data_IF_016029814985
#
_entry.id   IF_016029814985
#
_cell.length_a   1.000
_cell.length_b   1.000
_cell.length_c   1.000
_cell.angle_alpha   90.00
_cell.angle_beta   90.00
_cell.angle_gamma   90.00
#
_symmetry.space_group_name_H-M   'P 1'
#
loop_
_entity.id
_entity.type
_entity.pdbx_description
1 polymer ?
#
# COMPACT_ATOMS: atom_id res chain seq x y z
N UNK A 1 -12.22 5.55 15.18
CA UNK A 1 -11.04 5.15 15.85
C UNK A 1 -10.21 4.22 15.23
N UNK A 2 -11.11 3.48 15.41
CA UNK A 2 -10.53 2.02 14.84
C UNK A 2 -9.74 1.79 13.38
N UNK A 3 -10.77 2.37 12.85
CA UNK A 3 -9.99 2.02 11.40
C UNK A 3 -8.32 2.92 11.11
N UNK A 4 -8.80 3.50 11.79
CA UNK A 4 -7.20 4.85 11.28
C UNK A 4 -6.20 4.00 11.63
N UNK A 5 -6.37 3.59 13.21
CA UNK A 5 -5.28 2.90 14.09
C UNK A 5 -4.93 1.71 12.89
N UNK A 6 -5.94 0.63 12.70
CA UNK A 6 -5.89 -0.39 12.01
C UNK A 6 -4.59 0.29 10.09
N UNK A 7 -5.31 0.89 9.87
CA UNK A 7 -4.60 1.83 8.35
C UNK A 7 -3.00 1.79 9.19
N UNK A 8 -2.82 2.56 10.09
CA UNK A 8 -1.62 3.44 10.46
C UNK A 8 -0.72 2.07 10.89
N UNK A 9 -1.10 1.30 11.39
CA UNK A 9 -0.41 0.11 11.86
C UNK A 9 -0.14 -0.91 10.15
N UNK A 10 -0.88 -0.89 9.34
CA UNK A 10 -0.64 -1.66 8.27
C UNK A 10 0.71 -1.12 7.82
N UNK A 11 0.00 -0.02 7.33
CA UNK A 11 1.38 1.74 6.87
C UNK A 11 2.65 1.46 7.36
N UNK A 12 3.01 1.32 8.52
CA UNK A 12 4.14 1.27 9.22
C UNK A 12 4.42 0.11 9.15
N UNK A 13 3.48 -1.32 9.36
CA UNK A 13 4.46 -2.43 9.44
C UNK A 13 5.07 -2.89 7.88
N UNK A 14 3.90 -2.28 6.75
CA UNK A 14 4.55 -2.83 5.64
C UNK A 14 5.75 -1.91 4.98
N UNK A 15 6.07 -0.61 5.51
CA UNK A 15 7.04 0.19 5.34
C UNK A 15 8.11 -0.53 6.18
N UNK A 16 8.23 -1.01 7.18
CA UNK A 16 8.98 -1.65 7.47
C UNK A 16 9.74 -2.97 7.59
N UNK A 17 8.43 -3.77 6.85
CA UNK A 17 8.87 -4.84 6.36
C UNK A 17 9.89 -4.36 4.86
N UNK A 18 9.16 -3.74 4.23
CA UNK A 18 9.99 -3.26 2.92
C UNK A 18 11.71 -2.35 3.13
N UNK A 19 11.57 -1.88 3.99
CA UNK A 19 13.01 -1.63 4.93
C UNK A 19 13.64 -2.57 5.11
N UNK A 20 13.29 -3.35 5.80
CA UNK A 20 14.10 -4.88 6.30
C UNK A 20 14.26 -5.70 5.06
N UNK A 21 13.84 -5.83 3.68
CA UNK A 21 14.22 -7.03 3.00
C UNK A 21 15.12 -5.99 2.05
N UNK A 22 15.06 -4.48 1.53
CA UNK A 22 16.02 -3.35 0.78
C UNK A 22 17.07 -3.91 1.38
N UNK A 23 17.67 -3.56 2.69
CA UNK A 23 18.71 -4.05 3.70
C UNK A 23 19.04 -5.28 3.25
N UNK A 24 18.39 -6.46 3.08
CA UNK A 24 18.66 -8.10 2.40
C UNK A 24 19.16 -7.86 1.15
N UNK A 25 18.83 -7.04 0.62
CA UNK A 25 19.05 -7.01 -0.94
C UNK A 25 18.32 -7.84 -1.18
N UNK A 26 16.99 -8.28 -0.80
CA UNK A 26 16.08 -8.84 -1.43
C UNK A 26 14.76 -7.95 -2.21
N UNK A 27 15.12 -7.97 -3.21
CA UNK A 27 14.19 -6.50 -3.93
C UNK A 27 12.98 -6.56 -4.25
N UNK A 28 12.88 -8.46 -4.64
CA UNK A 28 11.65 -9.03 -4.92
C UNK A 28 10.15 -8.73 -4.00
N UNK A 29 10.65 -9.47 -2.73
CA UNK A 29 9.82 -9.06 -1.51
C UNK A 29 10.20 -7.51 -1.21
N UNK A 30 11.01 -7.12 -1.54
CA UNK A 30 11.25 -5.26 -0.75
C UNK A 30 9.61 -4.76 -1.89
N UNK A 31 10.14 -4.73 -2.76
CA UNK A 31 8.64 -3.95 -3.81
C UNK A 31 7.69 -4.58 -3.78
N UNK A 32 7.72 -5.63 -3.13
CA UNK A 32 6.01 -6.48 -2.62
C UNK A 32 5.64 -5.71 -1.59
N UNK A 33 6.73 -5.04 -0.50
CA UNK A 33 5.97 -4.60 0.50
C UNK A 33 6.09 -3.13 0.38
N UNK A 34 6.78 -2.28 -0.41
CA UNK A 34 6.70 -1.09 -1.00
C UNK A 34 4.84 -0.89 -1.93
N UNK A 35 4.41 -2.09 -2.78
CA UNK A 35 3.63 -2.60 -3.21
C UNK A 35 1.79 -2.07 -2.29
N UNK A 36 2.13 -2.76 -1.72
CA UNK A 36 1.48 -3.13 -0.08
C UNK A 36 1.29 -1.73 0.59
N UNK A 37 2.25 -1.26 1.35
CA UNK A 37 2.45 -0.15 1.38
C UNK A 37 1.77 1.34 0.42
N UNK A 38 1.81 1.44 -0.47
CA UNK A 38 1.09 2.46 -1.57
C UNK A 38 -0.11 1.96 -1.55
N UNK A 39 -0.56 1.24 -1.54
CA UNK A 39 -2.03 -0.17 -1.44
C UNK A 39 -2.98 1.20 -0.41
N UNK A 40 -2.05 0.43 1.05
CA UNK A 40 -3.36 1.43 1.55
C UNK A 40 -2.59 2.79 2.46
N UNK A 41 -1.66 3.52 2.10
CA UNK A 41 -1.21 4.99 2.20
C UNK A 41 -2.47 5.93 1.07
N UNK A 42 -2.82 4.91 0.04
CA UNK A 42 -3.51 5.33 -0.89
C UNK A 42 -5.00 5.42 -0.78
N UNK A 43 -5.42 4.09 -0.02
CA UNK A 43 -6.94 3.94 0.96
C UNK A 43 -6.89 4.81 1.67
N UNK A 44 -6.02 5.01 2.59
CA UNK A 44 -6.04 6.10 3.56
C UNK A 44 -6.66 7.67 3.29
N UNK A 45 -5.36 7.77 2.20
CA UNK A 45 -5.98 9.17 1.31
C UNK A 45 -7.39 9.62 0.75
N UNK A 46 -7.85 8.67 0.35
CA UNK A 46 -8.86 8.53 -0.25
C UNK A 46 -10.25 8.57 0.88
N UNK A 47 -9.95 7.98 2.52
CA UNK A 47 -11.08 8.40 2.87
C UNK A 47 -10.39 9.47 3.77
N UNK A 48 -9.64 10.19 3.50
CA UNK A 48 -9.19 11.53 3.93
C UNK A 48 -9.84 12.83 3.50
N UNK A 49 -9.26 12.67 2.00
CA UNK A 49 -10.33 13.47 0.66
C UNK A 49 -11.37 13.12 1.00
N UNK A 50 -12.39 12.41 1.42
CA UNK A 50 -13.58 12.12 1.60
C UNK A 50 -14.18 12.94 2.06
N UNK A 51 -13.73 12.86 3.42
CA UNK A 51 -14.11 13.56 4.57
C UNK A 51 -13.82 15.09 4.61
N UNK A 52 -12.92 15.76 3.78
CA UNK A 52 -12.77 16.94 3.34
C UNK A 52 -13.51 17.64 2.08
N UNK A 53 -14.24 16.98 1.61
CA UNK A 53 -15.25 17.04 0.80
C UNK A 53 -14.60 16.90 -0.97
N UNK A 54 -13.43 16.23 -0.98
CA UNK A 54 -12.53 16.39 -1.72
C UNK A 54 -12.32 15.38 -2.88
N UNK A 55 -13.94 15.39 -3.45
CA UNK A 55 -14.29 14.23 -4.35
C UNK A 55 -13.65 13.66 -5.43
N UNK A 56 -13.01 14.71 -6.35
CA UNK A 56 -12.54 14.14 -7.67
C UNK A 56 -11.24 13.42 -7.01
N UNK A 57 -10.23 14.04 -5.77
CA UNK A 57 -9.09 13.37 -5.12
C UNK A 57 -8.96 12.18 -4.53
N UNK A 58 -10.20 12.09 -4.09
CA UNK A 58 -10.85 10.83 -3.77
C UNK A 58 -10.75 9.76 -4.00
N UNK A 59 -11.57 9.90 -5.65
CA UNK A 59 -12.09 9.26 -6.74
C UNK A 59 -9.95 8.50 -7.29
N UNK A 60 -9.20 10.15 -7.44
CA UNK A 60 -8.10 9.36 -8.25
C UNK A 60 -7.24 8.45 -6.96
N UNK A 61 -7.05 8.63 -5.56
CA UNK A 61 -6.37 7.94 -4.28
C UNK A 61 -6.79 6.65 -4.63
N UNK A 62 -7.99 6.31 -4.99
CA UNK A 62 -8.82 5.21 -4.52
C UNK A 62 -8.79 3.95 -6.32
N UNK A 63 -8.14 5.03 -7.29
CA UNK A 63 -8.00 4.22 -8.12
C UNK A 63 -6.43 3.93 -8.18
N UNK A 64 -5.45 4.60 -7.61
CA UNK A 64 -4.15 4.48 -7.10
C UNK A 64 -4.44 3.49 -6.30
N UNK A 65 -4.89 3.31 -5.51
CA UNK A 65 -4.67 1.90 -4.30
C UNK A 65 -5.12 0.81 -4.82
N UNK A 66 -5.67 0.77 -6.03
CA UNK A 66 -6.22 -0.32 -6.64
C UNK A 66 -5.19 -0.84 -7.72
N UNK A 67 -4.58 0.23 -8.19
CA UNK A 67 -3.28 0.09 -9.21
C UNK A 67 -2.07 -0.58 -8.30
N UNK A 68 -1.81 -0.18 -7.01
CA UNK A 68 -0.77 -0.87 -6.02
C UNK A 68 -1.40 -1.86 -5.98
N UNK A 69 -2.55 -2.60 -5.57
CA UNK A 69 -3.51 -3.64 -4.58
C UNK A 69 -2.49 -4.62 -5.55
N UNK A 70 -3.51 -4.46 -6.71
CA UNK A 70 -3.03 -5.95 -8.52
C UNK A 70 -1.73 -5.79 -8.28
N UNK A 71 -0.90 -4.86 -8.31
CA UNK A 71 -0.15 -5.01 -8.65
C UNK A 71 1.00 -5.90 -7.47
N UNK A 72 0.54 -5.45 -6.38
CA UNK A 72 1.05 -6.31 -5.08
C UNK A 72 0.79 -7.80 -5.24
N UNK A 73 -0.47 -8.39 -5.76
CA UNK A 73 -1.27 -9.46 -6.04
C UNK A 73 0.14 -9.78 -7.43
N UNK A 74 -0.10 -8.84 -7.98
CA UNK A 74 0.76 -9.99 -9.56
C UNK A 74 2.49 -9.51 -8.59
N UNK A 75 2.76 -9.18 -8.23
CA UNK A 75 3.98 -9.04 -7.68
C UNK A 75 4.20 -10.76 -6.63
N UNK A 76 3.02 -10.91 -5.55
CA UNK A 76 3.30 -12.05 -5.20
C UNK A 76 2.92 -13.06 -5.87
N UNK A 77 2.45 -13.18 -6.91
CA UNK A 77 2.24 -14.32 -7.73
C UNK A 77 3.57 -14.53 -8.43
N UNK A 78 4.11 -13.65 -9.21
CA UNK A 78 5.48 -13.63 -9.71
C UNK A 78 6.62 -14.68 -8.52
N UNK A 79 6.71 -14.43 -7.63
CA UNK A 79 7.68 -14.74 -6.19
C UNK A 79 6.73 -15.86 -5.97
N UNK A 80 6.05 -16.47 -6.04
CA UNK A 80 5.75 -17.76 -6.35
C UNK A 80 5.54 -18.29 -7.19
N UNK A 81 5.91 -18.30 -8.23
CA UNK A 81 5.84 -18.70 -9.53
C UNK A 81 7.02 -18.94 -9.97
N UNK A 82 8.42 -18.21 -9.57
CA UNK A 82 9.52 -17.90 -9.96
C UNK A 82 10.24 -18.20 -9.11
#
# INVERSE_FOLDING_TARGET
MKLKWIMGLAITASAAAALYFIIKLNLEFAILFMLIMFTFTNAARTIMYRNQGLMREAKWMLWMALFFGVGSLGALAYILLF
#
